data_IF_706698986862
#
_entry.id   IF_706698986862
#
_cell.length_a   1.000
_cell.length_b   1.000
_cell.length_c   1.000
_cell.angle_alpha   90.00
_cell.angle_beta   90.00
_cell.angle_gamma   90.00
#
_symmetry.space_group_name_H-M   'P 1'
#
loop_
_entity.id
_entity.type
_entity.pdbx_description
1 polymer ?
#
# COMPACT_ATOMS: atom_id res chain seq x y z
N UNK A 1 -13.36 -3.51 6.65
CA UNK A 1 -13.19 -3.52 5.19
C UNK A 1 -11.47 -4.06 5.11
N UNK A 2 -11.39 -4.48 3.71
CA UNK A 2 -9.74 -5.26 3.50
C UNK A 2 -9.56 -5.22 2.29
N UNK A 3 -7.92 -4.27 2.58
CA UNK A 3 -7.66 -4.94 0.70
C UNK A 3 -7.01 -6.20 0.68
N UNK A 4 -7.32 -6.51 -0.41
CA UNK A 4 -6.65 -7.84 -1.32
C UNK A 4 -5.30 -7.57 -1.92
N UNK A 5 -4.47 -8.71 -2.27
CA UNK A 5 -3.86 -8.60 -3.11
C UNK A 5 -3.32 -10.24 -3.84
N UNK A 6 -3.51 -10.31 -4.73
CA UNK A 6 -3.68 -11.79 -5.39
C UNK A 6 -2.62 -11.87 -6.68
N UNK A 7 -2.11 -12.76 -6.38
CA UNK A 7 -0.93 -13.49 -8.07
C UNK A 7 -0.07 -11.96 -8.53
N UNK A 8 0.09 -10.66 -7.64
CA UNK A 8 0.66 -9.63 -7.92
C UNK A 8 1.92 -9.32 -7.69
N UNK A 9 2.34 -8.94 -8.32
CA UNK A 9 4.22 -7.96 -7.69
C UNK A 9 3.44 -6.59 -7.31
N UNK A 10 3.74 -6.11 -6.75
CA UNK A 10 3.89 -4.48 -5.82
C UNK A 10 5.11 -4.26 -5.61
N UNK A 11 5.87 -3.16 -6.75
CA UNK A 11 6.84 -2.59 -6.12
C UNK A 11 7.38 -1.27 -5.30
N UNK A 12 8.22 -1.06 -5.00
CA UNK A 12 9.06 0.01 -3.96
C UNK A 12 7.77 1.19 -3.87
N UNK A 13 8.00 2.05 -2.42
CA UNK A 13 7.08 3.12 -2.07
C UNK A 13 5.47 3.26 -3.08
N UNK A 14 5.31 2.06 -3.25
CA UNK A 14 3.61 2.00 -3.50
C UNK A 14 3.05 2.27 -2.46
N UNK A 15 1.75 2.98 -2.61
CA UNK A 15 0.21 2.84 -1.53
C UNK A 15 -0.70 2.22 -2.12
N UNK A 16 -1.68 0.91 -1.42
CA UNK A 16 -2.62 0.42 -1.58
C UNK A 16 -3.75 0.87 -0.42
N UNK A 17 -4.46 1.75 -1.51
CA UNK A 17 -5.73 2.49 -0.25
C UNK A 17 -6.62 0.86 -0.26
N UNK A 18 -7.71 1.58 0.89
CA UNK A 18 -8.39 0.74 1.90
C UNK A 18 -9.37 0.37 0.81
N UNK A 19 -9.85 -0.73 0.94
CA UNK A 19 -10.94 -2.28 0.16
C UNK A 19 -10.38 -1.64 -1.41
N UNK A 20 -9.25 -1.87 -1.91
CA UNK A 20 -8.23 -1.82 -3.03
C UNK A 20 -8.45 -3.46 -3.33
N UNK A 21 -8.54 -3.84 -4.76
CA UNK A 21 -8.39 -5.32 -4.53
C UNK A 21 -7.54 -5.48 -6.19
N UNK A 22 -6.51 -6.06 -5.68
CA UNK A 22 -5.27 -6.01 -7.59
C UNK A 22 -5.22 -7.91 -7.60
N UNK A 23 -5.74 -7.93 -8.62
CA UNK A 23 -5.53 -9.12 -8.91
C UNK A 23 -4.59 -9.22 -10.55
N UNK A 24 -3.98 -10.52 -11.11
CA UNK A 24 -2.94 -10.55 -11.46
C UNK A 24 -2.23 -9.20 -12.44
N UNK A 25 -1.85 -8.34 -10.91
CA UNK A 25 -1.06 -6.80 -11.94
C UNK A 25 0.42 -6.82 -11.17
N UNK A 26 0.86 -5.99 -12.28
CA UNK A 26 2.27 -5.24 -11.74
C UNK A 26 2.11 -4.12 -11.57
N UNK A 27 2.04 -3.97 -10.00
CA UNK A 27 2.18 -2.06 -10.20
C UNK A 27 3.40 -1.44 -9.68
N UNK A 28 3.67 -0.55 -11.21
CA UNK A 28 5.17 -0.26 -10.61
C UNK A 28 5.86 0.90 -9.42
N UNK A 29 7.03 1.30 -9.27
CA UNK A 29 7.17 1.79 -8.28
C UNK A 29 6.84 3.17 -8.26
N UNK A 30 6.40 3.22 -6.64
CA UNK A 30 6.32 4.48 -6.86
C UNK A 30 4.89 5.34 -7.18
N UNK A 31 3.77 3.81 -7.20
CA UNK A 31 2.56 4.19 -7.46
C UNK A 31 1.48 3.69 -6.63
N UNK A 32 0.27 4.50 -7.13
CA UNK A 32 -0.62 4.28 -5.81
C UNK A 32 -2.21 3.58 -6.67
N UNK A 33 -2.99 3.22 -6.17
CA UNK A 33 -4.33 2.77 -5.98
C UNK A 33 -5.04 3.79 -5.05
N UNK A 34 -6.24 4.19 -5.58
CA UNK A 34 -7.25 4.63 -4.60
C UNK A 34 -8.04 3.79 -3.74
N UNK A 35 -8.90 3.93 -3.13
CA UNK A 35 -9.72 3.37 -2.05
C UNK A 35 -10.72 2.72 -2.88
N UNK A 36 -11.12 1.68 -2.52
CA UNK A 36 -12.38 0.86 -3.25
C UNK A 36 -12.13 0.12 -4.79
N UNK A 37 -11.15 0.55 -5.25
CA UNK A 37 -10.75 0.53 -6.88
C UNK A 37 -9.76 -0.85 -6.90
N UNK A 38 -10.78 -1.36 -7.93
CA UNK A 38 -10.10 -3.24 -8.83
C UNK A 38 -9.37 -2.98 -9.65
N UNK A 39 -7.96 -3.63 -9.74
CA UNK A 39 -7.29 -3.80 -10.75
C UNK A 39 -6.87 -5.13 -11.06
N UNK A 40 -6.84 -5.31 -12.41
CA UNK A 40 -6.68 -5.86 -13.04
C UNK A 40 -5.53 -5.79 -14.22
N UNK A 41 -4.78 -6.71 -14.96
CA UNK A 41 -3.89 -6.66 -16.13
C UNK A 41 -4.67 -5.44 -17.28
N UNK A 42 -5.97 -5.50 -17.51
CA UNK A 42 -6.70 -4.86 -18.62
C UNK A 42 -6.67 -3.46 -17.99
N UNK A 43 -6.97 -3.35 -16.56
CA UNK A 43 -6.91 -1.57 -16.31
C UNK A 43 -6.21 -1.00 -15.69
N UNK A 44 -5.07 -1.92 -15.16
CA UNK A 44 -3.89 -1.30 -14.02
C UNK A 44 -3.04 0.00 -14.50
N UNK A 45 -3.23 -0.15 -16.10
CA UNK A 45 -2.53 1.14 -16.53
C UNK A 45 -3.12 2.46 -17.03
N UNK A 46 -4.84 2.55 -16.73
CA UNK A 46 -5.43 3.37 -16.37
C UNK A 46 -5.78 4.02 -15.14
N UNK A 47 -5.93 2.82 -14.35
CA UNK A 47 -6.46 2.90 -12.16
C UNK A 47 -4.72 3.34 -11.76
N UNK A 48 -3.75 2.89 -11.67
CA UNK A 48 -2.44 3.02 -11.23
C UNK A 48 -1.92 4.89 -11.38
N UNK A 49 -1.68 5.18 -10.76
CA UNK A 49 -1.10 6.95 -10.29
C UNK A 49 0.00 6.66 -9.65
N UNK A 50 0.66 7.58 -10.27
CA UNK A 50 1.82 8.36 -9.44
C UNK A 50 1.23 8.51 -8.02
N UNK A 51 2.31 7.92 -6.67
CA UNK A 51 1.89 8.28 -5.79
C UNK A 51 1.78 9.91 -5.05
N UNK A 52 0.62 10.22 -4.51
CA UNK A 52 0.89 11.70 -3.80
C UNK A 52 1.96 11.86 -2.73
N UNK A 53 2.60 13.45 -2.51
CA UNK A 53 3.24 13.88 -1.63
C UNK A 53 2.52 13.46 -0.18
N UNK A 54 1.15 13.48 -0.08
CA UNK A 54 0.26 13.28 1.09
C UNK A 54 0.43 12.25 1.58
N UNK A 55 0.34 11.24 0.73
CA UNK A 55 0.28 9.90 0.81
C UNK A 55 1.78 9.20 1.09
N UNK A 56 2.92 9.79 0.76
CA UNK A 56 4.21 9.05 1.59
C UNK A 56 4.20 9.80 2.33
N UNK A 57 3.77 10.98 3.09
CA UNK A 57 3.53 11.95 4.52
C UNK A 57 3.11 10.55 5.10
N UNK A 58 1.53 9.81 4.68
CA UNK A 58 0.95 9.15 5.46
C UNK A 58 1.78 7.82 6.14
N UNK A 59 2.67 7.27 4.98
CA UNK A 59 3.17 6.10 5.01
C UNK A 59 4.13 6.15 5.99
N UNK A 60 5.27 7.03 6.14
CA UNK A 60 6.59 7.58 6.80
C UNK A 60 5.95 7.84 8.31
N UNK A 61 4.56 8.53 8.75
CA UNK A 61 4.04 8.57 9.98
C UNK A 61 3.91 7.48 10.29
N UNK A 62 2.98 6.43 9.41
CA UNK A 62 2.84 4.97 10.15
C UNK A 62 4.05 4.61 10.24
N UNK A 63 4.71 4.15 9.76
CA UNK A 63 5.86 3.48 9.96
C UNK A 63 6.99 3.81 11.07
N UNK A 64 6.66 4.95 11.35
CA UNK A 64 7.12 5.61 12.48
C UNK A 64 7.02 5.68 13.79
N UNK A 65 5.35 5.45 13.87
CA UNK A 65 4.53 5.00 14.84
C UNK A 65 4.73 3.70 15.14
N UNK A 66 4.34 2.58 14.48
CA UNK A 66 4.59 1.04 14.16
C UNK A 66 6.20 1.09 14.90
N UNK A 67 6.78 1.40 14.46
CA UNK A 67 8.19 1.16 14.86
C UNK A 67 8.02 1.50 16.55
N UNK A 68 7.64 2.52 16.90
CA UNK A 68 7.91 3.43 18.34
C UNK A 68 7.01 1.90 19.05
N UNK A 69 5.83 1.59 18.89
CA UNK A 69 4.79 0.18 19.16
C UNK A 69 5.91 -0.96 19.41
N UNK A 70 6.50 -1.39 18.32
CA UNK A 70 7.30 -3.04 18.19
C UNK A 70 8.20 -2.72 19.33
N UNK A 71 8.99 -1.53 19.46
CA UNK A 71 9.80 -0.83 20.45
C UNK A 71 9.46 -1.26 22.22
N UNK A 72 8.10 -0.72 22.25
CA UNK A 72 7.42 -1.00 23.22
C UNK A 72 7.48 -2.45 23.45
N UNK A 73 6.38 -2.96 22.48
CA UNK A 73 6.06 -4.90 23.13
C UNK A 73 7.33 -5.32 23.79
N UNK A 74 8.62 -4.55 22.67
CA UNK A 74 10.45 -5.48 22.84
C UNK A 74 10.40 -5.31 24.73
N UNK A 75 10.40 -4.16 24.85
CA UNK A 75 10.71 -4.10 26.51
C UNK A 75 9.57 -4.30 27.73
N UNK A 76 8.18 -4.75 27.33
CA UNK A 76 7.54 -5.43 28.14
C UNK A 76 7.51 -6.82 28.02
N UNK A 77 8.42 -7.41 26.80
CA UNK A 77 8.28 -8.95 27.10
C UNK A 77 7.70 -9.30 26.30
N UNK A 78 6.77 -9.26 24.74
CA UNK A 78 6.31 -9.36 23.68
C UNK A 78 7.34 -9.77 22.81
#
# INVERSE_FOLDING_TARGET
MKSIILNSYIGDNCYVGINAILENVKLGEGMMVESGNILNESNVVLLAKPISKEKIDVIRKMSSANKILVNGYKLIGY
#
